data_IF_190373296715
#
_entry.id   IF_190373296715
#
_cell.length_a   1.000
_cell.length_b   1.000
_cell.length_c   1.000
_cell.angle_alpha   90.00
_cell.angle_beta   90.00
_cell.angle_gamma   90.00
#
_symmetry.space_group_name_H-M   'P 1'
#
loop_
_entity.id
_entity.type
_entity.pdbx_description
1 polymer ?
#
# COMPACT_ATOMS: atom_id res chain seq x y z
N UNK A 1 -7.08 50.61 -14.31
CA UNK A 1 -7.37 49.43 -14.33
C UNK A 1 -5.88 48.07 -14.81
N UNK A 2 -5.34 49.11 -14.11
CA UNK A 2 -3.73 48.54 -13.46
C UNK A 2 -3.62 47.86 -12.22
N UNK A 3 -2.96 47.06 -11.23
CA UNK A 3 -3.13 46.69 -9.83
C UNK A 3 -4.16 46.22 -9.21
N UNK A 4 -3.96 44.78 -9.67
CA UNK A 4 -5.29 44.01 -8.56
C UNK A 4 -4.88 42.86 -9.23
N UNK A 5 -3.51 42.20 -9.31
CA UNK A 5 -2.89 40.64 -9.54
C UNK A 5 -1.46 40.03 -8.90
N UNK A 6 -1.90 39.25 -8.05
CA UNK A 6 -0.71 38.69 -7.71
C UNK A 6 0.24 39.46 -6.68
N UNK A 7 -0.52 39.96 -5.31
CA UNK A 7 0.34 39.35 -3.45
C UNK A 7 -1.05 37.91 -3.28
N UNK A 8 -0.24 37.05 -3.87
CA UNK A 8 -0.20 35.49 -3.14
C UNK A 8 1.13 35.90 -2.34
N UNK A 9 0.62 36.29 -1.21
CA UNK A 9 1.77 36.03 -0.15
C UNK A 9 2.11 35.09 -0.06
N UNK A 10 3.28 34.42 -0.16
CA UNK A 10 4.08 32.92 -0.12
C UNK A 10 4.06 32.58 1.44
N UNK A 11 3.02 32.41 2.13
CA UNK A 11 3.37 31.67 3.29
C UNK A 11 4.27 30.97 3.64
N UNK A 12 5.18 30.90 4.56
CA UNK A 12 5.91 30.53 4.69
C UNK A 12 6.09 29.02 5.02
N UNK A 13 6.10 27.76 4.34
CA UNK A 13 6.22 26.58 3.89
C UNK A 13 6.79 25.90 5.81
N UNK A 14 5.49 25.99 6.73
CA UNK A 14 5.50 25.29 7.94
C UNK A 14 5.78 23.59 8.19
N UNK A 15 6.95 23.23 8.13
CA UNK A 15 6.58 22.10 7.64
C UNK A 15 6.98 21.22 8.98
N UNK A 16 6.79 21.92 9.93
CA UNK A 16 6.37 21.42 11.18
C UNK A 16 4.72 21.28 11.30
N UNK A 17 4.00 21.40 10.41
CA UNK A 17 2.75 21.36 10.58
C UNK A 17 2.15 20.03 9.87
N UNK A 18 2.11 18.83 10.84
CA UNK A 18 2.15 17.84 10.71
C UNK A 18 -0.10 17.14 10.09
N UNK A 19 -0.78 18.26 10.25
CA UNK A 19 -2.37 18.12 10.34
C UNK A 19 -2.33 17.15 9.20
N UNK A 20 -1.92 17.54 7.79
CA UNK A 20 -2.38 16.64 6.47
C UNK A 20 -1.90 15.13 6.86
N UNK A 21 -0.89 14.82 7.03
CA UNK A 21 -0.56 13.42 7.46
C UNK A 21 -1.13 13.06 8.59
N UNK A 22 -2.01 13.58 9.95
CA UNK A 22 -2.64 12.91 10.65
C UNK A 22 -4.06 12.68 10.17
N UNK A 23 -4.62 14.05 9.36
CA UNK A 23 -5.88 13.57 8.65
C UNK A 23 -5.61 12.10 7.88
N UNK A 24 -4.73 12.38 6.79
CA UNK A 24 -4.88 11.45 5.68
C UNK A 24 -4.57 9.84 6.40
N UNK A 25 -3.98 9.86 7.66
CA UNK A 25 -4.03 8.47 8.82
C UNK A 25 -4.82 7.91 9.06
N UNK A 26 -6.19 8.85 9.38
CA UNK A 26 -7.48 9.03 10.59
C UNK A 26 -8.16 8.45 8.95
N UNK A 27 -8.19 9.22 7.95
CA UNK A 27 -9.17 8.76 6.75
C UNK A 27 -8.80 7.20 6.49
N UNK A 28 -7.43 6.79 6.03
CA UNK A 28 -7.03 5.70 6.32
C UNK A 28 -7.21 4.35 7.17
N UNK A 29 -7.30 4.75 8.43
CA UNK A 29 -8.26 4.45 9.44
C UNK A 29 -9.47 3.89 9.51
N UNK A 30 -10.21 4.93 9.44
CA UNK A 30 -11.67 4.87 9.42
C UNK A 30 -12.01 3.91 8.04
N UNK A 31 -11.68 3.74 6.95
CA UNK A 31 -11.84 3.11 5.45
C UNK A 31 -11.45 1.55 5.84
N UNK A 32 -10.27 1.18 6.84
CA UNK A 32 -10.03 0.03 7.25
C UNK A 32 -11.15 -0.36 8.12
N UNK A 33 -11.22 0.24 8.92
CA UNK A 33 -13.03 0.08 9.62
C UNK A 33 -14.33 -0.25 8.91
N UNK A 34 -14.01 0.57 7.97
CA UNK A 34 -15.43 0.17 7.07
C UNK A 34 -15.25 -0.62 6.09
N UNK A 35 -13.94 -1.12 6.09
CA UNK A 35 -13.59 -2.54 5.11
C UNK A 35 -13.90 -3.60 6.24
N UNK A 36 -13.65 -3.75 7.01
CA UNK A 36 -14.04 -4.41 8.60
C UNK A 36 -15.35 -4.60 8.21
N UNK A 37 -16.74 -3.48 8.50
CA UNK A 37 -17.54 -4.04 8.71
C UNK A 37 -18.69 -4.23 7.54
N UNK A 38 -17.99 -3.95 6.20
CA UNK A 38 -18.69 -4.42 4.84
C UNK A 38 -18.24 -6.01 4.49
N UNK A 39 -16.98 -6.32 4.80
CA UNK A 39 -16.10 -7.69 4.40
C UNK A 39 -17.29 -8.38 6.02
N UNK A 40 -17.37 -8.13 7.20
CA UNK A 40 -18.23 -8.80 7.74
C UNK A 40 -19.78 -9.49 7.26
N UNK A 41 -20.22 -8.57 6.94
CA UNK A 41 -21.64 -8.56 6.60
C UNK A 41 -21.33 -9.38 5.05
N UNK A 42 -21.00 -9.60 4.54
CA UNK A 42 -20.57 -10.74 3.52
C UNK A 42 -20.16 -12.15 3.82
N UNK A 43 -20.04 -12.74 4.85
CA UNK A 43 -20.23 -13.99 5.73
C UNK A 43 -19.99 -14.92 4.94
N UNK A 44 -21.11 -15.35 3.70
CA UNK A 44 -21.95 -16.24 3.12
C UNK A 44 -20.44 -15.94 2.10
N UNK A 45 -20.42 -15.18 1.35
CA UNK A 45 -19.08 -14.90 0.22
C UNK A 45 -17.94 -15.66 0.42
N UNK A 46 -17.25 -15.07 1.75
CA UNK A 46 -16.33 -15.43 2.67
C UNK A 46 -16.03 -17.11 2.91
N UNK A 47 -16.92 -17.38 3.33
CA UNK A 47 -17.37 -19.08 3.35
C UNK A 47 -17.31 -19.58 1.77
N UNK A 48 -18.15 -18.92 0.90
CA UNK A 48 -17.73 -19.75 -0.18
C UNK A 48 -16.33 -19.50 -1.09
N UNK A 49 -16.10 -18.52 -0.80
CA UNK A 49 -14.28 -17.99 -1.15
C UNK A 49 -13.51 -18.75 -0.62
N UNK A 50 -13.30 -19.28 0.98
CA UNK A 50 -12.85 -20.23 1.49
C UNK A 50 -13.22 -21.81 0.80
N UNK A 51 -14.18 -22.02 1.27
CA UNK A 51 -14.49 -23.17 0.51
C UNK A 51 -13.49 -23.78 -1.28
N UNK A 52 -14.17 -22.38 -1.62
CA UNK A 52 -13.57 -22.84 -3.59
C UNK A 52 -12.18 -23.11 -3.36
N UNK A 53 -11.03 -22.04 -2.52
CA UNK A 53 -10.12 -22.33 -2.22
C UNK A 53 -9.38 -23.31 -1.52
N UNK A 54 -10.18 -23.79 -0.63
CA UNK A 54 -9.52 -25.30 -0.22
C UNK A 54 -9.36 -26.38 -0.93
N UNK A 55 -11.09 -26.24 -1.84
CA UNK A 55 -11.28 -27.73 -2.61
C UNK A 55 -9.45 -26.96 -4.34
N UNK A 56 -9.25 -26.05 -4.26
CA UNK A 56 -8.91 -25.63 -5.02
C UNK A 56 -7.36 -26.13 -5.14
N UNK A 57 -6.93 -26.15 -3.93
CA UNK A 57 -5.99 -26.77 -2.90
C UNK A 57 -5.58 -28.49 -2.99
N UNK A 58 -6.92 -28.81 -2.71
CA UNK A 58 -6.81 -30.05 -2.42
C UNK A 58 -6.83 -30.78 -4.04
N UNK A 59 -7.59 -30.24 -5.15
CA UNK A 59 -7.30 -30.42 -6.71
C UNK A 59 -6.25 -30.45 -7.30
N UNK A 60 -5.13 -29.54 -6.63
CA UNK A 60 -4.00 -29.01 -7.10
C UNK A 60 -3.96 -27.97 -7.94
N UNK A 61 -5.09 -27.35 -8.35
CA UNK A 61 -5.38 -26.37 -9.22
C UNK A 61 -4.57 -25.09 -9.06
N UNK A 62 -4.34 -24.25 -10.01
CA UNK A 62 -3.76 -23.14 -10.43
C UNK A 62 -4.85 -22.35 -9.82
N UNK A 63 -4.17 -21.20 -8.87
CA UNK A 63 -4.71 -19.74 -8.51
C UNK A 63 -4.28 -19.09 -9.70
N UNK A 64 -4.93 -18.21 -10.53
CA UNK A 64 -4.34 -16.90 -10.95
C UNK A 64 -5.15 -16.01 -10.23
N UNK A 65 -4.14 -14.97 -10.57
CA UNK A 65 -4.40 -13.61 -10.26
C UNK A 65 -3.96 -12.63 -10.93
N UNK A 66 -4.93 -11.36 -10.73
CA UNK A 66 -4.78 -10.38 -11.59
C UNK A 66 -5.05 -9.22 -11.28
N UNK A 67 -4.90 -7.90 -11.75
CA UNK A 67 -5.18 -6.08 -11.69
C UNK A 67 -3.92 -5.91 -12.35
N UNK A 68 -4.03 -4.41 -12.25
CA UNK A 68 -3.17 -3.76 -12.82
C UNK A 68 -2.83 -2.26 -12.14
N UNK A 69 -1.82 -1.51 -12.32
CA UNK A 69 -1.18 -0.32 -11.50
C UNK A 69 -1.13 -0.88 -10.46
N UNK A 70 -1.58 -0.22 -9.28
CA UNK A 70 -1.32 -0.41 -7.98
C UNK A 70 -2.59 -1.27 -7.47
N UNK A 71 -3.30 -1.98 -7.69
CA UNK A 71 -4.22 -2.74 -8.01
C UNK A 71 -3.56 -3.93 -8.45
N UNK A 72 -2.85 -4.24 -9.21
CA UNK A 72 -2.22 -5.11 -9.63
C UNK A 72 -0.71 -5.44 -8.50
N UNK A 73 -0.42 -4.61 -7.99
CA UNK A 73 0.72 -4.56 -6.76
C UNK A 73 0.01 -5.58 -5.84
N UNK A 74 -1.05 -4.76 -5.22
CA UNK A 74 -1.91 -5.21 -4.39
C UNK A 74 -2.17 -6.95 -4.93
N UNK A 75 -2.54 -7.10 -5.90
CA UNK A 75 -2.93 -8.99 -6.27
C UNK A 75 -1.13 -9.77 -6.10
N UNK A 76 -0.68 -9.09 -6.24
CA UNK A 76 0.68 -9.79 -6.38
C UNK A 76 0.76 -9.90 -4.87
N UNK A 77 0.93 -8.56 -3.95
CA UNK A 77 0.86 -9.18 -2.53
C UNK A 77 -0.07 -10.26 -1.75
N UNK A 78 -0.83 -10.33 -2.46
CA UNK A 78 -1.81 -11.39 -1.93
C UNK A 78 -1.33 -12.51 -2.25
N UNK A 79 -0.75 -12.66 -4.02
CA UNK A 79 -0.14 -14.12 -4.59
C UNK A 79 0.76 -14.72 -3.76
N UNK A 80 1.71 -13.70 -3.22
CA UNK A 80 3.03 -14.19 -2.55
C UNK A 80 2.69 -14.90 -1.09
N UNK A 81 1.73 -14.38 -0.35
CA UNK A 81 0.96 -14.51 1.15
C UNK A 81 0.39 -15.73 0.55
N UNK A 82 -0.28 -16.31 -0.77
CA UNK A 82 -0.59 -17.70 -0.77
C UNK A 82 0.51 -19.14 -1.40
N UNK A 83 1.43 -18.26 -1.76
CA UNK A 83 2.15 -19.39 -1.88
C UNK A 83 2.69 -19.85 -0.72
N UNK A 84 2.94 -18.99 -0.02
CA UNK A 84 3.58 -19.24 1.78
C UNK A 84 2.46 -20.61 2.57
N UNK A 85 1.39 -20.00 2.60
CA UNK A 85 0.10 -21.26 2.29
C UNK A 85 0.41 -22.24 1.48
N UNK A 86 0.96 -22.93 0.29
CA UNK A 86 1.14 -23.50 -0.16
C UNK A 86 0.33 -23.96 -1.42
N UNK A 87 0.16 -22.92 -1.59
CA UNK A 87 -1.44 -22.73 -3.35
C UNK A 87 -0.07 -22.56 -4.36
N UNK A 88 -0.79 -23.22 -5.80
CA UNK A 88 0.14 -23.19 -6.44
C UNK A 88 -0.31 -21.45 -7.40
N UNK A 89 0.13 -20.77 -7.47
CA UNK A 89 0.00 -19.40 -7.83
C UNK A 89 0.32 -19.31 -8.89
N UNK A 90 -0.23 -17.96 -10.11
CA UNK A 90 0.14 -17.74 -11.36
C UNK A 90 -0.05 -16.12 -11.30
N UNK A 91 0.33 -15.15 -11.73
CA UNK A 91 0.37 -13.93 -11.89
C UNK A 91 0.26 -13.90 -13.12
N UNK A 92 -1.01 -13.04 -13.50
CA UNK A 92 -1.22 -13.63 -15.10
C UNK A 92 -0.50 -12.43 -15.63
N UNK A 93 -0.33 -12.15 -16.60
CA UNK A 93 1.20 -10.87 -17.56
C UNK A 93 2.54 -11.24 -16.79
N UNK A 94 2.89 -12.33 -15.97
CA UNK A 94 4.22 -12.24 -15.84
C UNK A 94 4.74 -13.32 -16.78
N UNK A 95 6.44 -13.36 -16.93
CA UNK A 95 7.22 -13.86 -17.44
C UNK A 95 6.84 -15.66 -17.02
N UNK A 96 6.71 -15.88 -16.02
CA UNK A 96 6.34 -17.44 -15.60
C UNK A 96 4.99 -17.81 -15.48
N UNK A 97 3.83 -17.03 -16.15
CA UNK A 97 2.59 -16.81 -16.06
C UNK A 97 2.32 -18.19 -16.96
N UNK A 98 1.26 -19.45 -16.03
CA UNK A 98 0.61 -20.63 -16.17
C UNK A 98 -0.51 -20.10 -17.06
N UNK A 99 -0.48 -21.67 -18.06
CA UNK A 99 -1.77 -21.36 -19.44
C UNK A 99 -2.92 -21.90 -17.33
N UNK A 100 -4.12 -20.57 -17.88
CA UNK A 100 -5.64 -20.94 -17.20
C UNK A 100 -6.40 -21.89 -18.10
N UNK A 101 -6.66 -22.97 -17.08
CA UNK A 101 -7.54 -24.52 -17.57
C UNK A 101 -8.75 -24.55 -16.75
N UNK A 102 -9.72 -25.49 -16.94
CA UNK A 102 -11.29 -25.43 -16.52
C UNK A 102 -10.44 -26.29 -14.97
N UNK A 103 -11.54 -25.44 -13.89
CA UNK A 103 -11.17 -25.93 -13.01
C UNK A 103 -10.45 -25.16 -12.03
N UNK A 104 -9.64 -24.13 -12.59
CA UNK A 104 -8.86 -22.97 -12.02
C UNK A 104 -9.50 -22.09 -11.33
N UNK A 105 -8.58 -21.69 -10.58
CA UNK A 105 -9.46 -19.89 -10.14
C UNK A 105 -8.79 -19.07 -10.59
N UNK A 106 -9.62 -17.66 -11.07
CA UNK A 106 -9.10 -16.48 -11.20
C UNK A 106 -9.28 -15.38 -10.18
N UNK A 107 -8.34 -14.42 -9.14
CA UNK A 107 -8.82 -13.84 -8.59
C UNK A 107 -8.90 -12.46 -8.83
N UNK A 108 -9.55 -11.55 -9.38
CA UNK A 108 -9.34 -10.51 -10.30
C UNK A 108 -9.17 -8.96 -8.83
N UNK A 109 -8.48 -8.08 -8.38
CA UNK A 109 -8.27 -6.87 -8.08
C UNK A 109 -9.07 -5.96 -9.28
N UNK A 110 -10.00 -5.10 -9.23
CA UNK A 110 -10.28 -3.26 -9.54
C UNK A 110 -11.16 -2.98 -8.81
N UNK A 111 -10.67 -1.65 -8.57
CA UNK A 111 -11.86 -0.55 -7.68
C UNK A 111 -12.94 -0.60 -8.57
N UNK A 112 -12.82 0.13 -10.06
CA UNK A 112 -14.16 0.50 -10.50
C UNK A 112 -14.41 -0.43 -11.30
N UNK A 113 -13.74 -1.93 -11.52
CA UNK A 113 -14.86 -3.25 -11.86
C UNK A 113 -14.06 -2.82 -13.14
N UNK A 114 -13.76 -1.43 -14.16
CA UNK A 114 -13.76 -1.29 -15.54
C UNK A 114 -12.63 -1.01 -16.18
N UNK A 115 -11.22 -1.26 -15.61
CA UNK A 115 -9.92 -1.49 -15.73
C UNK A 115 -9.84 -2.57 -17.18
N UNK A 116 -9.39 -2.11 -18.28
CA UNK A 116 -9.85 -2.60 -19.53
C UNK A 116 -8.72 -4.15 -19.48
N UNK A 117 -7.72 -3.79 -19.33
CA UNK A 117 -6.71 -5.37 -19.41
C UNK A 117 -7.02 -6.17 -18.15
N UNK A 118 -7.76 -5.55 -17.47
CA UNK A 118 -8.27 -7.12 -16.28
C UNK A 118 -9.29 -6.99 -17.06
N UNK A 119 -10.14 -6.50 -17.11
CA UNK A 119 -11.18 -7.23 -18.02
C UNK A 119 -11.14 -7.42 -19.23
N UNK A 120 -10.06 -7.51 -20.13
CA UNK A 120 -9.73 -8.51 -21.11
C UNK A 120 -8.70 -9.76 -20.65
N UNK A 121 -8.45 -9.64 -19.59
CA UNK A 121 -7.38 -11.17 -18.77
C UNK A 121 -8.71 -11.56 -18.53
N UNK A 122 -9.74 -11.26 -17.02
CA UNK A 122 -10.74 -12.14 -16.65
C UNK A 122 -11.59 -12.79 -18.31
N UNK A 123 -11.96 -12.09 -18.94
CA UNK A 123 -12.45 -12.77 -20.55
C UNK A 123 -12.10 -13.59 -20.64
N UNK A 124 -10.93 -13.72 -20.89
CA UNK A 124 -9.92 -14.83 -21.36
C UNK A 124 -10.11 -15.85 -20.64
N UNK A 125 -10.13 -15.73 -19.64
CA UNK A 125 -9.83 -16.96 -18.21
C UNK A 125 -11.76 -17.49 -17.82
N UNK A 126 -12.44 -16.37 -18.39
CA UNK A 126 -13.85 -17.15 -18.59
C UNK A 126 -14.16 -18.00 -19.62
N UNK A 127 -13.46 -18.08 -20.78
CA UNK A 127 -13.44 -18.77 -21.70
C UNK A 127 -13.02 -20.02 -21.89
N UNK A 128 -12.04 -19.38 -20.88
CA UNK A 128 -10.88 -21.18 -20.39
C UNK A 128 -11.54 -21.50 -19.17
N UNK A 129 -12.67 -21.52 -18.95
CA UNK A 129 -13.58 -22.79 -17.88
C UNK A 129 -13.11 -22.57 -16.46
N UNK A 130 -12.57 -21.02 -15.87
CA UNK A 130 -11.77 -21.00 -14.58
C UNK A 130 -13.42 -20.24 -13.75
N UNK A 131 -13.51 -20.45 -12.80
CA UNK A 131 -14.28 -20.15 -11.72
C UNK A 131 -13.54 -18.66 -11.21
N UNK A 132 -14.21 -17.61 -11.33
CA UNK A 132 -13.77 -16.05 -11.50
C UNK A 132 -14.37 -15.57 -9.97
N UNK A 133 -13.46 -14.99 -9.12
CA UNK A 133 -13.26 -14.22 -7.75
C UNK A 133 -12.80 -12.80 -7.99
N UNK A 134 -13.95 -11.95 -7.74
CA UNK A 134 -13.75 -10.41 -7.70
C UNK A 134 -13.68 -9.78 -6.66
N UNK A 135 -13.11 -8.40 -6.63
CA UNK A 135 -12.79 -7.23 -5.21
C UNK A 135 -12.83 -6.18 -6.18
N UNK A 136 -13.62 -5.67 -5.83
CA UNK A 136 -14.15 -4.02 -6.65
C UNK A 136 -15.43 -3.94 -5.42
N UNK A 137 -15.33 -2.15 -5.54
CA UNK A 137 -16.07 -1.73 -5.63
C UNK A 137 -17.47 -1.36 -5.68
N UNK A 138 -18.01 -2.18 -7.02
CA UNK A 138 -19.22 -1.93 -7.71
C UNK A 138 -18.98 -3.18 -8.23
N UNK A 139 -20.81 -4.01 -7.89
CA UNK A 139 -20.72 -5.66 -8.44
C UNK A 139 -21.43 -5.21 -9.62
N UNK A 140 -22.06 -3.82 -9.77
CA UNK A 140 -22.32 -4.08 -11.71
C UNK A 140 -21.80 -3.49 -12.66
N UNK A 141 -20.05 -3.24 -12.18
CA UNK A 141 -19.41 -3.36 -12.72
C UNK A 141 -19.12 -4.36 -14.11
N UNK A 142 -18.11 -4.06 -14.65
CA UNK A 142 -17.75 -5.39 -15.60
C UNK A 142 -17.87 -6.52 -15.10
N UNK A 143 -16.38 -6.38 -14.52
CA UNK A 143 -15.92 -7.01 -13.51
C UNK A 143 -16.37 -7.80 -12.50
N UNK A 144 -17.71 -6.98 -11.99
CA UNK A 144 -18.79 -7.89 -10.87
C UNK A 144 -19.88 -8.40 -11.62
N UNK A 145 -20.23 -8.33 -12.90
CA UNK A 145 -20.87 -9.41 -13.50
C UNK A 145 -20.13 -10.63 -14.72
N UNK A 146 -18.97 -10.40 -14.10
CA UNK A 146 -18.21 -11.83 -14.23
C UNK A 146 -17.70 -12.25 -13.41
N UNK A 147 -18.36 -11.91 -12.47
CA UNK A 147 -17.53 -13.37 -10.97
C UNK A 147 -18.55 -14.05 -10.60
N UNK A 148 -18.14 -14.96 -10.71
CA UNK A 148 -19.09 -16.02 -9.83
C UNK A 148 -18.95 -15.48 -7.83
N UNK A 149 -17.72 -15.59 -7.48
CA UNK A 149 -17.65 -15.01 -6.49
C UNK A 149 -17.76 -13.21 -6.27
N UNK A 150 -18.30 -11.86 -5.76
CA UNK A 150 -17.81 -11.20 -5.90
C UNK A 150 -17.63 -10.20 -4.35
N UNK A 151 -16.45 -10.39 -4.35
CA UNK A 151 -16.31 -9.67 -3.03
C UNK A 151 -16.22 -8.16 -2.53
N UNK A 152 -17.41 -7.66 -2.09
CA UNK A 152 -17.36 -6.01 -1.71
C UNK A 152 -16.69 -5.39 -1.42
N UNK A 153 -16.23 -4.16 -2.07
CA UNK A 153 -14.73 -3.40 -1.25
C UNK A 153 -15.92 -2.50 -1.18
N UNK A 154 -15.72 -1.54 0.26
CA UNK A 154 -17.06 -0.07 0.53
C UNK A 154 -15.90 0.61 -0.39
N UNK A 155 -17.38 1.43 -1.09
CA UNK A 155 -16.99 2.75 -2.11
C UNK A 155 -16.45 3.82 -0.98
N UNK A 156 -15.03 4.63 -1.38
CA UNK A 156 -14.56 5.77 -1.20
C UNK A 156 -15.85 6.66 -1.11
N UNK A 157 -16.29 7.15 0.33
CA UNK A 157 -16.94 8.29 0.23
C UNK A 157 -16.39 9.50 0.34
N UNK A 158 -16.78 10.90 -0.04
CA UNK A 158 -16.14 11.81 -0.16
C UNK A 158 -15.91 12.69 1.23
N UNK A 159 -14.78 13.08 1.58
CA UNK A 159 -14.44 13.22 3.04
C UNK A 159 -15.58 14.00 4.23
N UNK A 160 -16.25 14.75 3.93
CA UNK A 160 -17.19 14.95 4.50
C UNK A 160 -18.03 15.02 5.79
N UNK A 161 -18.17 13.52 6.13
CA UNK A 161 -19.06 13.59 7.28
C UNK A 161 -18.58 12.16 8.33
N UNK A 162 -17.18 12.22 8.31
CA UNK A 162 -17.18 11.06 9.32
C UNK A 162 -16.01 11.14 10.68
N UNK A 163 -16.33 11.11 11.86
CA UNK A 163 -15.75 11.33 12.99
C UNK A 163 -14.08 10.14 13.27
N UNK A 164 -13.30 11.17 13.39
CA UNK A 164 -11.67 10.73 13.27
C UNK A 164 -11.94 9.32 14.65
N UNK A 165 -10.98 8.51 13.99
CA UNK A 165 -11.19 7.53 14.79
C UNK A 165 -9.99 7.24 15.68
N UNK A 166 -9.24 8.80 15.89
CA UNK A 166 -8.34 8.60 17.14
C UNK A 166 -8.53 9.98 17.59
N UNK A 167 -9.21 10.48 18.86
CA UNK A 167 -9.02 11.49 19.29
C UNK A 167 -7.80 12.07 19.43
N UNK A 168 -7.98 13.24 18.71
CA UNK A 168 -6.80 14.67 18.57
C UNK A 168 -7.67 15.76 19.11
N UNK A 169 -6.55 16.84 20.00
CA UNK A 169 -7.27 17.93 20.76
C UNK A 169 -8.09 18.66 19.58
N UNK A 170 -9.02 19.52 20.40
CA UNK A 170 -10.19 20.42 19.64
C UNK A 170 -9.53 21.20 18.48
N UNK A 171 -8.24 22.19 19.23
CA UNK A 171 -7.49 22.72 18.10
C UNK A 171 -7.17 22.16 16.85
N UNK A 172 -7.50 20.77 16.82
CA UNK A 172 -6.91 20.39 15.17
C UNK A 172 -7.91 20.04 14.60
N UNK A 173 -9.27 20.09 15.37
CA UNK A 173 -10.28 20.23 14.36
C UNK A 173 -10.77 21.16 13.77
N UNK A 174 -10.54 22.59 14.42
CA UNK A 174 -10.45 23.97 13.78
C UNK A 174 -9.50 23.64 12.70
N UNK A 175 -7.96 23.39 12.60
CA UNK A 175 -7.09 22.99 11.38
C UNK A 175 -7.59 22.81 10.15
N UNK A 176 -8.81 21.66 10.42
CA UNK A 176 -9.22 20.97 9.14
C UNK A 176 -10.40 22.00 8.51
N UNK A 177 -11.13 23.27 9.13
CA UNK A 177 -11.58 23.77 8.38
C UNK A 177 -10.63 25.00 7.16
N UNK A 178 -9.78 24.79 7.34
CA UNK A 178 -8.81 26.31 6.70
C UNK A 178 -7.92 25.42 5.73
N UNK A 179 -8.09 23.97 5.35
CA UNK A 179 -7.21 23.35 3.96
C UNK A 179 -8.52 23.70 2.75
N UNK A 180 -8.18 24.16 1.66
CA UNK A 180 -9.17 24.85 1.01
C UNK A 180 -9.79 23.27 0.45
N UNK A 181 -10.73 23.81 -0.25
CA UNK A 181 -11.98 22.29 -0.72
C UNK A 181 -11.47 21.55 -1.39
N UNK A 182 -10.29 22.21 -2.53
CA UNK A 182 -9.98 21.25 -3.90
C UNK A 182 -9.01 20.74 -3.05
N UNK A 183 -7.90 21.21 -2.00
CA UNK A 183 -7.20 20.11 -1.57
C UNK A 183 -7.40 18.86 -0.70
N UNK A 184 -8.65 19.18 -0.17
CA UNK A 184 -9.47 17.62 0.48
C UNK A 184 -9.04 16.81 -0.62
N UNK A 185 -9.12 16.79 -1.93
CA UNK A 185 -9.07 15.56 -2.60
C UNK A 185 -8.04 14.81 -2.44
N UNK A 186 -6.95 15.98 -2.24
CA UNK A 186 -5.55 15.41 -2.28
C UNK A 186 -4.79 14.66 -0.93
N UNK A 187 -6.06 14.52 0.24
CA UNK A 187 -5.53 13.42 1.05
C UNK A 187 -5.33 11.96 1.43
N UNK A 188 -6.46 11.71 -0.11
CA UNK A 188 -6.85 10.28 -0.92
C UNK A 188 -7.30 10.19 -1.65
N UNK A 189 -6.27 10.73 -3.03
CA UNK A 189 -6.20 11.09 -4.40
C UNK A 189 -6.34 9.58 -5.62
N UNK A 190 -6.80 9.58 -6.42
CA UNK A 190 -6.40 8.45 -7.36
C UNK A 190 -6.91 6.82 -6.74
N UNK A 191 -7.90 6.76 -5.35
CA UNK A 191 -7.99 5.35 -5.11
C UNK A 191 -7.65 4.67 -4.33
N UNK A 192 -6.43 5.47 -4.05
CA UNK A 192 -5.51 5.06 -3.10
C UNK A 192 -6.46 3.58 -1.53
N UNK A 193 -7.25 4.77 -1.67
CA UNK A 193 -8.57 3.66 -0.29
C UNK A 193 -8.82 2.36 -1.00
N UNK A 194 -8.84 1.77 -1.89
CA UNK A 194 -9.10 0.85 -2.68
C UNK A 194 -8.05 -0.08 -1.93
N UNK A 195 -6.91 0.46 -2.81
CA UNK A 195 -5.73 -0.55 -2.29
C UNK A 195 -5.32 -0.73 -0.92
N UNK A 196 -5.44 0.24 0.27
CA UNK A 196 -5.64 -0.21 1.74
C UNK A 196 -6.22 -0.94 1.49
N UNK A 197 -7.66 -1.17 1.35
CA UNK A 197 -8.67 -2.18 1.76
C UNK A 197 -8.28 -3.18 1.09
N UNK A 198 -8.11 -3.02 -0.15
CA UNK A 198 -7.31 -5.07 -1.16
C UNK A 198 -6.36 -4.99 0.02
N UNK A 199 -5.42 -4.40 0.53
CA UNK A 199 -4.32 -5.04 0.99
C UNK A 199 -4.78 -5.99 2.64
N UNK A 200 -5.64 -4.79 2.86
CA UNK A 200 -6.59 -5.42 4.40
C UNK A 200 -7.20 -6.80 4.12
N UNK A 201 -7.59 -6.36 3.30
CA UNK A 201 -8.92 -7.88 2.91
C UNK A 201 -7.70 -9.27 2.44
N UNK A 202 -6.66 -8.69 2.00
CA UNK A 202 -5.70 -10.11 1.52
C UNK A 202 -5.10 -10.38 2.66
N UNK A 203 -4.89 -9.46 3.46
CA UNK A 203 -4.08 -10.26 4.39
C UNK A 203 -4.78 -11.13 5.36
N UNK A 204 -6.68 -10.42 5.70
CA UNK A 204 -7.14 -11.39 6.20
C UNK A 204 -7.36 -12.60 5.81
N UNK A 205 -7.78 -12.66 4.80
CA UNK A 205 -8.36 -14.03 3.62
C UNK A 205 -7.50 -14.99 4.19
N UNK A 206 -5.82 -14.68 3.99
CA UNK A 206 -4.56 -15.29 4.55
C UNK A 206 -4.86 -15.93 5.42
N UNK A 207 -5.50 -14.84 6.38
CA UNK A 207 -5.36 -15.51 8.05
C UNK A 207 -6.65 -16.54 8.28
N UNK A 208 -7.79 -16.19 7.74
CA UNK A 208 -8.89 -17.22 7.40
C UNK A 208 -8.60 -18.53 6.78
N UNK A 209 -8.05 -18.41 5.33
CA UNK A 209 -7.27 -19.70 4.72
C UNK A 209 -5.95 -20.40 5.71
N UNK A 210 -5.87 -20.41 7.14
CA UNK A 210 -5.16 -20.53 7.95
C UNK A 210 -5.41 -21.21 9.17
N UNK A 211 -7.22 -20.94 9.48
CA UNK A 211 -8.05 -20.60 10.08
C UNK A 211 -8.60 -22.22 9.74
N UNK A 212 -8.46 -23.45 10.66
CA UNK A 212 -8.91 -24.62 9.79
C UNK A 212 -10.48 -24.66 10.15
N UNK A 213 -10.57 -24.13 11.57
CA UNK A 213 -12.20 -24.37 11.94
C UNK A 213 -13.39 -23.51 12.11
N UNK A 214 -12.99 -22.05 12.19
CA UNK A 214 -13.91 -20.92 12.25
C UNK A 214 -13.62 -20.14 11.18
N UNK A 215 -13.16 -20.01 10.03
CA UNK A 215 -13.10 -19.15 8.97
C UNK A 215 -13.31 -17.76 8.91
N UNK A 216 -14.19 -17.23 9.33
CA UNK A 216 -14.77 -16.12 9.15
C UNK A 216 -14.37 -15.33 10.80
N UNK A 217 -14.24 -16.42 11.65
CA UNK A 217 -13.25 -15.41 12.96
C UNK A 217 -12.53 -15.53 12.96
N UNK A 218 -11.46 -16.38 12.23
CA UNK A 218 -10.10 -16.44 11.74
C UNK A 218 -9.55 -15.06 10.87
N UNK A 219 -10.97 -14.56 10.04
CA UNK A 219 -10.48 -13.37 9.09
C UNK A 219 -10.78 -12.26 10.38
N UNK A 220 -11.89 -12.50 10.83
CA UNK A 220 -12.40 -11.12 11.80
C UNK A 220 -11.19 -10.57 12.68
N UNK A 221 -10.61 -12.05 13.11
CA UNK A 221 -9.49 -11.82 14.16
C UNK A 221 -8.05 -11.18 13.31
N UNK A 222 -7.58 -11.81 12.26
CA UNK A 222 -6.61 -11.18 11.76
C UNK A 222 -6.51 -10.00 11.45
N UNK A 223 -7.74 -9.49 10.76
CA UNK A 223 -8.81 -8.11 10.11
C UNK A 223 -8.32 -7.05 11.66
N UNK A 224 -8.89 -7.41 12.89
CA UNK A 224 -8.66 -6.35 14.04
C UNK A 224 -7.02 -6.27 14.54
N UNK A 225 -6.18 -7.46 14.63
CA UNK A 225 -4.85 -7.34 14.99
C UNK A 225 -4.04 -6.35 14.17
N UNK A 226 -4.38 -6.54 12.47
CA UNK A 226 -3.83 -5.61 11.37
C UNK A 226 -4.28 -4.05 11.59
N UNK A 227 -5.27 -3.51 11.93
CA UNK A 227 -5.66 -2.40 11.94
C UNK A 227 -5.84 -2.02 13.12
N UNK A 228 -5.68 -2.73 14.09
CA UNK A 228 -4.97 -2.17 15.88
C UNK A 228 -3.14 -1.85 15.75
N UNK A 229 -2.80 -2.88 15.05
CA UNK A 229 -1.49 -2.16 14.46
C UNK A 229 -1.25 -0.87 14.11
N UNK A 230 -2.02 -0.68 12.87
CA UNK A 230 -1.63 0.77 12.10
C UNK A 230 -1.98 1.41 12.75
N UNK A 231 -3.21 1.45 13.99
CA UNK A 231 -3.40 2.47 14.64
C UNK A 231 -2.09 2.68 15.88
N UNK A 232 -1.52 1.61 16.62
CA UNK A 232 -0.44 2.26 17.30
C UNK A 232 0.98 2.33 15.95
N UNK A 233 1.05 2.57 14.95
CA UNK A 233 1.90 2.98 13.97
C UNK A 233 1.41 4.52 14.03
N UNK A 234 -0.25 4.80 13.83
CA UNK A 234 0.04 6.29 13.78
C UNK A 234 -0.09 6.74 14.86
N UNK A 235 -0.01 6.13 16.20
CA UNK A 235 0.23 7.01 17.43
C UNK A 235 1.62 7.38 17.81
N UNK A 236 2.42 6.68 17.24
CA UNK A 236 3.82 6.40 17.73
C UNK A 236 4.52 8.15 16.31
N UNK A 237 3.60 8.04 15.06
CA UNK A 237 3.66 9.35 14.71
C UNK A 237 3.20 10.50 15.27
N UNK A 238 2.09 10.94 16.21
CA UNK A 238 1.27 11.24 17.31
C UNK A 238 2.03 11.70 18.02
N UNK A 239 2.38 10.65 18.72
CA UNK A 239 3.38 11.13 20.25
C UNK A 239 4.82 10.61 20.18
N UNK A 240 5.42 10.50 19.50
CA UNK A 240 7.08 10.52 19.61
C UNK A 240 8.09 11.55 18.34
N UNK A 241 8.12 12.61 19.68
CA UNK A 241 8.88 13.87 18.94
C UNK A 241 10.04 13.27 17.95
N UNK A 242 10.79 12.53 18.46
CA UNK A 242 12.18 12.09 17.26
C UNK A 242 11.04 11.48 15.95
N UNK A 243 10.16 10.71 16.02
CA UNK A 243 9.70 10.41 14.57
C UNK A 243 9.02 11.41 14.01
N UNK A 244 8.07 12.35 14.24
CA UNK A 244 7.94 13.76 13.97
C UNK A 244 9.24 14.00 13.06
N UNK A 245 10.23 14.45 14.26
CA UNK A 245 11.24 15.32 13.21
C UNK A 245 11.91 14.42 12.21
N UNK A 246 11.79 13.24 12.15
CA UNK A 246 12.68 12.18 11.19
C UNK A 246 11.36 12.53 10.01
N UNK A 247 9.89 12.61 10.21
CA UNK A 247 8.77 12.66 9.03
C UNK A 247 9.11 14.00 8.31
N UNK A 248 9.60 15.24 9.53
CA UNK A 248 9.70 16.25 8.88
C UNK A 248 10.82 16.23 7.82
N UNK A 249 11.68 15.70 8.23
CA UNK A 249 13.49 15.78 7.32
C UNK A 249 12.79 14.76 5.98
N UNK A 250 11.94 14.14 5.96
CA UNK A 250 11.57 13.18 4.59
C UNK A 250 10.73 14.36 4.38
N UNK A 251 9.56 15.40 4.72
CA UNK A 251 9.21 16.31 3.98
C UNK A 251 10.05 17.15 3.41
N UNK A 252 11.06 17.86 3.99
CA UNK A 252 11.90 18.47 3.88
C UNK A 252 12.63 18.36 2.64
N UNK A 253 13.05 16.86 2.59
CA UNK A 253 13.83 16.32 1.37
C UNK A 253 13.57 16.35 0.11
N UNK A 254 11.97 16.32 0.43
CA UNK A 254 11.14 16.16 -0.94
C UNK A 254 10.29 17.70 -1.55
N UNK A 255 10.02 18.17 -0.50
CA UNK A 255 9.65 19.87 -0.74
C UNK A 255 10.86 20.46 -1.25
N UNK A 256 12.33 20.26 -1.13
CA UNK A 256 12.92 20.96 -1.76
C UNK A 256 13.28 19.98 -2.91
N UNK A 257 12.82 19.51 -3.62
CA UNK A 257 13.00 18.81 -5.32
C UNK A 257 12.19 18.75 -5.47
N UNK A 258 12.44 20.02 -6.60
CA UNK A 258 11.91 20.87 -8.29
C UNK A 258 11.63 19.80 -8.76
N UNK A 259 9.95 20.03 -9.72
CA UNK A 259 9.40 18.93 -10.59
C UNK A 259 10.67 18.76 -11.73
N UNK A 260 11.81 19.56 -11.98
CA UNK A 260 13.01 19.29 -12.92
C UNK A 260 14.35 18.85 -12.45
N UNK A 261 14.16 18.86 -10.80
CA UNK A 261 15.22 17.83 -10.32
C UNK A 261 16.08 16.89 -11.27
N UNK A 262 16.96 16.46 -11.62
CA UNK A 262 17.64 15.07 -11.55
C UNK A 262 17.83 14.45 -10.70
N UNK A 263 17.36 14.20 -9.96
CA UNK A 263 17.77 13.84 -8.73
C UNK A 263 17.09 12.49 -8.81
N UNK A 264 17.70 11.01 -8.56
CA UNK A 264 16.80 9.89 -9.02
C UNK A 264 16.54 9.78 -7.47
N UNK A 265 15.27 9.31 -7.32
CA UNK A 265 14.83 8.71 -6.13
C UNK A 265 14.58 7.07 -6.42
N UNK A 266 15.32 6.64 -5.31
CA UNK A 266 15.39 4.63 -5.53
C UNK A 266 14.54 4.25 -5.01
N UNK A 267 13.77 3.40 -4.90
CA UNK A 267 13.21 2.70 -4.11
C UNK A 267 13.20 1.37 -3.93
N UNK A 268 13.24 0.75 -2.83
CA UNK A 268 13.55 -0.33 -2.87
C UNK A 268 13.25 -1.29 -1.19
N UNK A 269 12.73 -2.72 -1.68
CA UNK A 269 12.54 -3.64 -0.49
C UNK A 269 12.14 -5.15 -1.08
N UNK A 270 12.25 -6.20 -0.17
CA UNK A 270 12.35 -7.20 -0.77
C UNK A 270 10.84 -8.08 -0.12
N UNK A 271 10.51 -9.19 -1.24
CA UNK A 271 9.24 -9.25 -1.32
C UNK A 271 7.69 -8.70 -0.75
N UNK A 272 6.97 -9.00 0.37
CA UNK A 272 6.14 -7.86 0.49
C UNK A 272 6.41 -6.48 1.05
N UNK A 273 7.54 -6.17 1.38
CA UNK A 273 8.43 -5.13 1.61
C UNK A 273 8.49 -4.41 0.15
N UNK A 274 9.02 -5.10 -0.41
CA UNK A 274 9.40 -4.57 -1.99
C UNK A 274 7.86 -4.28 -2.89
N UNK A 275 6.96 -5.31 -3.21
CA UNK A 275 5.53 -5.24 -3.07
C UNK A 275 4.90 -3.35 -2.81
N UNK A 276 5.46 -2.98 -1.81
CA UNK A 276 4.50 -2.07 -0.89
C UNK A 276 5.59 -0.93 -1.40
N UNK A 277 6.97 -0.88 -1.25
CA UNK A 277 8.19 -0.31 -1.92
C UNK A 277 7.69 0.33 -3.37
N UNK A 278 7.13 -0.61 -4.48
CA UNK A 278 6.64 -0.35 -5.30
C UNK A 278 5.13 0.76 -5.65
N UNK A 279 4.35 -0.20 -4.80
CA UNK A 279 3.22 0.45 -4.62
C UNK A 279 3.47 2.46 -4.58
N UNK A 280 4.36 2.66 -3.59
CA UNK A 280 4.25 3.80 -2.84
C UNK A 280 5.53 4.96 -4.18
N UNK A 281 6.45 3.82 -4.61
CA UNK A 281 7.32 4.53 -5.55
C UNK A 281 6.40 5.11 -6.99
N UNK A 282 5.13 4.41 -7.36
CA UNK A 282 4.17 5.09 -8.13
C UNK A 282 3.71 6.50 -7.71
N UNK A 283 3.19 6.66 -6.41
CA UNK A 283 2.59 7.44 -5.53
C UNK A 283 3.37 8.41 -5.58
N UNK A 284 4.68 8.64 -5.46
CA UNK A 284 5.64 9.55 -5.37
C UNK A 284 6.11 9.84 -7.19
N UNK A 285 6.05 9.26 -7.72
CA UNK A 285 5.43 9.71 -9.18
C UNK A 285 4.71 10.06 -9.86
N UNK A 286 3.31 10.33 -8.99
CA UNK A 286 2.31 11.21 -9.47
C UNK A 286 2.71 12.35 -8.87
N UNK A 287 2.89 12.57 -7.53
CA UNK A 287 3.46 13.82 -6.86
C UNK A 287 4.18 14.63 -7.86
N UNK A 288 5.21 13.81 -9.15
CA UNK A 288 6.08 14.97 -10.23
C UNK A 288 7.61 14.89 -9.59
N UNK A 289 7.96 13.30 -8.60
CA UNK A 289 9.27 13.11 -8.53
C UNK A 289 9.92 12.25 -9.89
N UNK A 290 11.53 12.24 -9.78
CA UNK A 290 11.89 11.44 -10.21
C UNK A 290 12.41 9.72 -9.87
N UNK A 291 11.25 9.08 -9.97
CA UNK A 291 11.06 7.83 -9.53
C UNK A 291 12.16 6.70 -10.10
N UNK A 292 12.65 5.64 -9.53
CA UNK A 292 13.01 4.39 -10.08
C UNK A 292 12.85 3.47 -8.79
N UNK A 293 13.13 2.40 -9.34
CA UNK A 293 13.11 1.20 -8.91
C UNK A 293 14.36 0.50 -9.18
N UNK A 294 14.59 -0.82 -7.76
CA UNK A 294 16.07 -1.61 -7.91
C UNK A 294 17.22 -1.88 -9.05
N UNK A 295 15.88 -2.17 -10.03
CA UNK A 295 16.32 -2.59 -11.31
C UNK A 295 17.13 -1.49 -12.16
N UNK A 296 17.09 0.02 -12.04
CA UNK A 296 17.35 0.87 -12.36
C UNK A 296 19.00 1.55 -11.54
N UNK A 297 19.14 0.49 -10.55
CA UNK A 297 20.47 1.12 -9.54
C UNK A 297 21.79 1.00 -9.94
N UNK A 298 21.57 0.49 -11.37
CA UNK A 298 22.74 0.85 -12.26
C UNK A 298 23.71 2.16 -12.55
N UNK A 299 22.39 3.12 -12.59
CA UNK A 299 22.01 4.54 -13.29
C UNK A 299 22.18 5.40 -11.98
N UNK A 300 22.52 5.16 -10.86
CA UNK A 300 22.41 6.20 -9.87
C UNK A 300 23.69 6.98 -9.50
N UNK A 301 24.23 8.35 -8.73
CA UNK A 301 24.78 9.30 -8.83
C UNK A 301 24.76 9.26 -7.55
N UNK A 302 25.67 10.09 -6.83
CA UNK A 302 26.54 10.49 -5.25
C UNK A 302 24.77 11.15 -4.69
N UNK A 303 24.33 12.10 -5.67
CA UNK A 303 23.40 13.53 -4.90
C UNK A 303 21.96 12.15 -5.43
N UNK A 304 22.00 11.58 -5.93
CA UNK A 304 20.41 10.61 -5.56
C UNK A 304 20.33 9.99 -4.42
N UNK A 305 19.01 9.57 -4.09
CA UNK A 305 17.92 9.74 -2.97
C UNK A 305 17.93 7.50 -2.58
N UNK A 306 17.75 7.11 -1.68
CA UNK A 306 17.48 5.52 -1.41
C UNK A 306 16.45 5.70 -0.41
N UNK A 307 15.30 5.37 -1.00
CA UNK A 307 14.20 4.92 -0.02
C UNK A 307 14.22 3.57 0.17
N UNK A 308 14.11 2.65 1.77
CA UNK A 308 14.03 1.50 1.75
C UNK A 308 13.21 1.49 2.58
N UNK A 309 12.73 -0.24 3.06
CA UNK A 309 11.63 -0.59 3.44
C UNK A 309 12.17 -1.66 4.03
N UNK A 310 12.21 -2.24 5.00
CA UNK A 310 12.83 -3.49 5.95
C UNK A 310 12.15 -3.67 7.30
N UNK A 311 11.34 -4.78 7.58
CA UNK A 311 10.43 -4.59 8.77
C UNK A 311 11.48 -4.90 10.03
N UNK A 312 12.15 -6.03 9.31
CA UNK A 312 13.52 -7.08 10.44
C UNK A 312 14.34 -6.09 10.66
N UNK A 313 14.75 -5.40 8.95
CA UNK A 313 16.33 -5.02 9.22
C UNK A 313 17.62 -5.82 9.07
N UNK A 314 17.05 -7.20 8.69
CA UNK A 314 18.09 -8.33 8.67
C UNK A 314 18.01 -8.45 6.90
N UNK A 315 16.92 -8.02 6.75
CA UNK A 315 17.34 -9.00 4.65
C UNK A 315 18.03 -8.59 3.97
N UNK A 316 19.13 -9.52 3.68
CA UNK A 316 20.03 -8.99 2.64
C UNK A 316 19.68 -8.52 1.50
N UNK A 317 18.83 -8.87 0.77
CA UNK A 317 18.77 -7.98 -0.47
C UNK A 317 19.09 -6.31 -0.18
N UNK A 318 17.89 -6.23 0.86
CA UNK A 318 17.87 -4.55 1.00
C UNK A 318 19.09 -3.82 1.46
N UNK A 319 19.62 -4.59 2.42
CA UNK A 319 20.79 -4.43 3.24
C UNK A 319 22.08 -3.93 2.44
N UNK A 320 22.16 -4.76 1.51
CA UNK A 320 22.98 -4.59 0.16
C UNK A 320 23.20 -3.67 -0.40
N UNK A 321 21.51 -2.94 -0.93
CA UNK A 321 21.71 -1.78 -1.71
C UNK A 321 22.04 -0.61 -0.55
N UNK A 322 21.43 -0.41 0.89
CA UNK A 322 21.71 0.36 1.92
C UNK A 322 23.16 0.38 2.37
N UNK A 323 23.89 -0.71 2.19
CA UNK A 323 25.26 -0.44 2.70
C UNK A 323 26.15 0.04 1.59
N UNK A 324 25.62 -0.38 -0.09
CA UNK A 324 26.01 0.49 -1.17
C UNK A 324 25.47 1.98 -1.40
N UNK A 325 24.46 2.66 -0.99
CA UNK A 325 24.06 3.76 -0.90
C UNK A 325 25.03 4.67 0.18
N UNK A 326 25.07 4.27 1.48
CA UNK A 326 26.11 4.71 2.83
C UNK A 326 27.83 4.50 2.16
N UNK A 327 28.06 3.66 1.35
CA UNK A 327 29.56 3.58 0.60
C UNK A 327 29.89 4.88 -0.44
N UNK A 328 28.74 4.94 -1.12
CA UNK A 328 28.85 6.07 -2.30
C UNK A 328 27.94 7.53 -1.34
N UNK A 329 27.86 7.48 -0.32
CA UNK A 329 27.52 8.53 0.40
C UNK A 329 25.77 9.19 -0.31
N UNK A 330 25.58 7.75 -0.74
CA UNK A 330 24.08 8.10 -1.17
C UNK A 330 23.21 8.58 -0.05
N UNK A 331 21.97 9.53 -0.21
CA UNK A 331 20.89 10.11 0.80
C UNK A 331 20.50 8.87 1.23
N UNK A 332 19.82 8.01 2.07
CA UNK A 332 18.97 7.10 2.91
C UNK A 332 17.59 7.82 3.84
N UNK A 333 16.58 7.31 3.28
CA UNK A 333 15.12 6.80 3.95
C UNK A 333 14.84 5.75 4.17
N UNK A 334 14.75 5.62 5.51
CA UNK A 334 14.45 3.67 5.05
C UNK A 334 13.28 3.61 6.83
N UNK A 335 12.58 2.63 6.51
CA UNK A 335 11.09 2.01 7.21
C UNK A 335 11.71 1.36 7.92
N UNK A 336 11.15 0.78 9.12
CA UNK A 336 11.16 -0.38 9.73
C UNK A 336 10.64 -0.53 11.22
N UNK A 337 10.89 -1.52 11.82
CA UNK A 337 10.16 -2.23 13.10
C UNK A 337 11.29 -1.75 13.97
N UNK A 338 12.46 -2.71 13.35
CA UNK A 338 13.93 -2.95 14.45
C UNK A 338 14.84 -1.85 14.05
N UNK A 339 14.60 -1.03 15.17
CA UNK A 339 15.85 0.20 15.41
C UNK A 339 17.14 0.24 15.54
N UNK A 340 17.51 -1.28 15.99
CA UNK A 340 18.80 -1.61 16.11
C UNK A 340 19.21 -2.53 15.32
N UNK A 341 18.66 -2.87 14.11
CA UNK A 341 19.14 -3.85 13.06
C UNK A 341 20.50 -2.74 12.49
N UNK A 342 20.86 -3.73 11.33
CA UNK A 342 22.30 -3.67 10.56
C UNK A 342 21.17 -2.57 9.81
N UNK A 343 20.13 -2.57 8.88
CA UNK A 343 19.57 -1.73 7.79
C UNK A 343 19.43 0.11 8.86
N UNK A 344 19.06 -0.20 10.07
CA UNK A 344 18.55 1.24 11.03
C UNK A 344 20.09 1.78 11.33
N UNK A 345 21.21 0.78 11.11
CA UNK A 345 22.59 1.55 11.49
C UNK A 345 23.13 2.09 10.16
N UNK A 346 22.58 2.49 8.72
CA UNK A 346 23.40 2.37 7.84
C UNK A 346 22.26 3.33 7.13
N UNK A 347 20.83 4.16 7.84
CA UNK A 347 20.02 4.37 6.88
C UNK A 347 20.35 6.04 7.71
N UNK A 348 20.13 7.61 6.81
CA UNK A 348 20.30 8.63 7.17
C UNK A 348 19.35 9.15 8.20
N UNK A 349 17.97 9.01 7.69
CA UNK A 349 16.74 9.39 8.37
C UNK A 349 15.71 8.09 8.59
N UNK A 350 15.57 7.66 9.47
CA UNK A 350 14.59 6.56 9.82
C UNK A 350 13.48 6.47 10.59
N UNK A 351 12.29 6.28 10.03
CA UNK A 351 11.10 6.23 10.34
C UNK A 351 11.12 4.58 10.65
N UNK A 352 10.73 4.80 12.48
CA UNK A 352 10.51 3.74 13.14
C UNK A 352 8.29 3.23 12.80
N UNK A 353 8.51 2.05 12.02
CA UNK A 353 7.00 1.50 12.19
C UNK A 353 7.02 0.25 12.33
N UNK A 354 5.92 0.31 13.96
CA UNK A 354 5.59 -1.55 14.59
C UNK A 354 4.99 -2.02 13.65
N UNK A 355 4.76 -3.15 13.99
CA UNK A 355 4.17 -4.38 13.39
C UNK A 355 4.74 -5.59 12.58
N UNK A 356 6.31 -5.58 13.09
CA UNK A 356 7.08 -6.79 13.02
C UNK A 356 7.96 -6.90 14.26
N UNK A 357 7.88 -8.27 14.63
CA UNK A 357 8.01 -8.56 15.76
C UNK A 357 9.54 -10.06 15.87
N UNK A 358 9.35 -10.48 14.58
CA UNK A 358 10.44 -11.22 14.48
C UNK A 358 11.55 -10.30 13.64
N UNK A 359 12.73 -10.32 14.58
CA UNK A 359 13.67 -9.38 13.85
C UNK A 359 14.80 -10.31 13.10
N UNK A 360 14.69 -11.76 12.35
CA UNK A 360 14.65 -12.10 11.29
C UNK A 360 14.66 -12.48 9.94
N UNK A 361 15.12 -11.76 9.04
CA UNK A 361 14.44 -11.85 7.86
C UNK A 361 14.12 -13.44 7.31
N UNK A 362 13.25 -13.41 6.33
CA UNK A 362 12.37 -14.55 5.96
C UNK A 362 13.12 -14.90 4.84
N UNK A 363 14.29 -14.50 4.27
CA UNK A 363 15.38 -13.99 3.61
C UNK A 363 16.61 -15.14 4.16
N UNK A 364 16.78 -14.95 5.19
CA UNK A 364 17.78 -15.92 5.97
C UNK A 364 17.68 -16.96 6.51
N UNK A 365 16.33 -17.56 6.19
CA UNK A 365 15.67 -19.19 6.46
C UNK A 365 15.54 -19.90 5.26
N UNK A 366 16.16 -21.41 5.46
CA UNK A 366 15.59 -22.23 4.70
C UNK A 366 14.09 -22.33 4.70
N UNK A 367 13.67 -23.04 3.51
CA UNK A 367 11.84 -22.93 3.63
C UNK A 367 11.45 -23.79 4.81
N UNK A 368 11.91 -24.58 5.08
CA UNK A 368 11.50 -25.62 6.20
C UNK A 368 11.26 -25.06 7.43
N UNK A 369 12.29 -23.86 7.76
CA UNK A 369 12.17 -23.37 9.11
C UNK A 369 11.53 -21.66 8.84
N UNK A 370 10.77 -21.85 7.93
CA UNK A 370 9.92 -19.99 8.04
C UNK A 370 8.81 -19.77 8.55
N UNK A 371 8.93 -19.50 9.92
CA UNK A 371 7.37 -19.06 10.09
C UNK A 371 6.85 -18.58 9.00
N UNK A 372 4.95 -17.78 9.66
CA UNK A 372 4.50 -17.60 8.50
C UNK A 372 5.03 -15.95 8.78
N UNK A 373 4.65 -15.24 7.85
CA UNK A 373 4.55 -13.85 7.94
C UNK A 373 3.97 -13.33 8.56
N UNK A 374 4.30 -12.37 9.38
CA UNK A 374 3.11 -11.28 10.13
C UNK A 374 3.07 -10.52 8.90
N UNK A 375 2.22 -10.29 8.33
CA UNK A 375 1.84 -8.98 7.46
C UNK A 375 1.73 -7.44 8.07
N UNK A 376 1.54 -7.35 9.61
CA UNK A 376 1.17 -6.05 10.16
C UNK A 376 1.89 -4.77 9.87
N UNK A 377 3.30 -4.68 9.88
CA UNK A 377 4.51 -4.24 9.25
C UNK A 377 3.80 -3.49 7.82
N UNK A 378 4.05 -4.22 7.23
CA UNK A 378 3.72 -3.83 5.24
C UNK A 378 2.30 -3.12 5.27
N UNK A 379 1.16 -3.69 6.20
CA UNK A 379 0.28 -2.84 5.92
C UNK A 379 0.19 -1.30 6.82
N UNK A 380 0.85 -1.32 8.01
CA UNK A 380 1.45 0.07 8.94
C UNK A 380 2.25 0.80 8.10
N UNK A 381 3.32 -0.07 7.37
CA UNK A 381 4.37 1.32 6.52
C UNK A 381 3.49 1.84 5.57
N UNK A 382 2.55 1.09 4.66
CA UNK A 382 1.58 1.78 3.82
C UNK A 382 0.76 2.84 3.94
N UNK A 383 0.49 3.11 5.72
CA UNK A 383 -0.33 3.86 5.67
C UNK A 383 0.36 5.08 6.20
N UNK A 384 2.05 4.82 6.91
CA UNK A 384 2.65 6.07 6.90
C UNK A 384 2.48 6.60 5.73
N UNK A 385 2.83 5.94 4.76
CA UNK A 385 3.95 6.54 3.36
C UNK A 385 2.48 7.22 2.70
N UNK A 386 1.45 6.65 2.44
CA UNK A 386 0.46 7.20 2.11
C UNK A 386 0.45 8.89 2.53
N UNK A 387 0.26 8.40 4.37
CA UNK A 387 0.39 9.79 5.11
C UNK A 387 1.09 10.88 4.17
N UNK A 388 2.36 10.58 4.19
CA UNK A 388 3.58 11.80 4.23
C UNK A 388 2.92 12.37 2.50
N UNK A 389 3.12 11.11 1.62
CA UNK A 389 1.96 11.55 0.43
C UNK A 389 1.02 12.45 0.47
N UNK A 390 0.27 12.39 1.15
CA UNK A 390 -0.89 13.23 1.76
C UNK A 390 -0.67 14.37 2.32
N UNK A 391 0.54 14.82 3.28
CA UNK A 391 1.17 15.76 3.74
C UNK A 391 2.04 16.43 2.35
N UNK A 392 2.87 15.84 1.33
CA UNK A 392 3.67 16.08 0.78
C UNK A 392 3.10 17.08 -0.31
N UNK A 393 1.78 16.54 -0.87
CA UNK A 393 0.63 16.99 -2.20
C UNK A 393 0.78 18.61 -1.32
N UNK A 394 -0.13 18.38 0.09
CA UNK A 394 -0.53 19.82 0.81
C UNK A 394 0.98 20.47 0.56
N UNK A 395 1.56 20.50 0.89
CA UNK A 395 3.05 21.38 0.81
C UNK A 395 3.08 21.73 -0.32
N UNK A 396 3.06 21.20 -1.24
CA UNK A 396 3.48 21.38 -2.62
C UNK A 396 2.45 21.59 -3.70
N UNK A 397 0.91 22.24 -2.91
CA UNK A 397 -0.43 22.20 -4.15
C UNK A 397 -0.51 21.64 -5.01
N UNK A 398 -0.17 20.62 -4.83
CA UNK A 398 -0.52 19.37 -5.89
C UNK A 398 -2.02 18.67 -5.63
N UNK A 399 -2.60 19.17 -6.64
CA UNK A 399 -4.04 18.31 -6.87
C UNK A 399 -4.02 17.28 -6.83
N UNK A 400 -4.80 16.63 -6.89
CA UNK A 400 -5.51 15.18 -7.37
C UNK A 400 -5.59 15.48 -9.07
N UNK A 401 -5.92 16.41 -9.49
CA UNK A 401 -6.33 16.61 -11.37
C UNK A 401 -4.76 16.53 -11.50
N UNK A 402 -3.69 16.76 -11.22
CA UNK A 402 -2.01 17.21 -11.46
C UNK A 402 -1.77 15.87 -11.76
N UNK A 403 -2.26 15.07 -10.32
CA UNK A 403 -1.81 13.77 -9.84
C UNK A 403 -1.80 12.58 -11.01
N UNK A 404 -3.05 12.66 -11.53
CA UNK A 404 -4.33 11.90 -12.62
C UNK A 404 -3.35 12.30 -14.00
N UNK A 405 -2.97 13.58 -14.16
CA UNK A 405 -2.44 13.83 -15.37
C UNK A 405 -1.01 13.37 -15.47
N UNK A 406 -0.46 12.89 -14.80
CA UNK A 406 1.25 11.85 -14.22
C UNK A 406 0.86 10.32 -14.02
N UNK A 407 -0.49 9.88 -14.37
CA UNK A 407 -1.39 8.14 -14.46
C UNK A 407 -0.76 8.02 -15.60
N UNK A 408 -0.17 6.11 -15.57
CA UNK A 408 -0.23 5.77 -17.11
C UNK A 408 -1.50 5.64 -17.76
N UNK A 409 -1.45 6.42 -18.98
CA UNK A 409 -2.58 6.36 -19.98
C UNK A 409 -3.16 4.81 -20.80
N UNK A 410 -1.98 3.77 -20.49
CA UNK A 410 -2.39 2.26 -21.11
C UNK A 410 -2.38 1.60 -19.35
N UNK A 411 -3.83 1.69 -19.09
CA UNK A 411 -4.07 0.40 -17.75
C UNK A 411 -5.70 -0.09 -18.01
#
# INVERSE_FOLDING_TARGET
MVKQEKKQQTQALNLHDLTGLIRASNIFLTQANRTRKVMLNQADKLIAFYNLMLETKKKHKVVHVTGMGRSGRAVEFFAEMLKDLGFHVSIIGRTLALPVTVDDVVVAFSGSGKTSTTIANVGVCVDGGATIVALTQNEKSRLGRLADICLLVPKSKKLIEEPVAIETDKEYVLALSQIPEEMRSSLSPMGTLFELSALLISISLIGMLRGEKEPVRSFQSTLDTVISNAEKAVQEIVKNKKTQENIIKVLEVFVNLSPLSTKKVFWVGAGLSGIIASMHAMRFQHLGFNIHLQDDWRFRKRNDILVAISGSGSTPFTNGFVSEAKKKRIFTIGFTSNVKSEFASKIDVLIKVPGRLDPESWYNRLSEDKPFIETQFEFAVAIVIESIIAQLAIHKGITETEMKGRHANIE
#
